data_IF_808016352954
#
_entry.id   IF_808016352954
#
_cell.length_a   1.000
_cell.length_b   1.000
_cell.length_c   1.000
_cell.angle_alpha   90.00
_cell.angle_beta   90.00
_cell.angle_gamma   90.00
#
_symmetry.space_group_name_H-M   'P 1'
#
loop_
_entity.id
_entity.type
_entity.pdbx_description
1 polymer ?
#
# COMPACT_ATOMS: atom_id res chain seq x y z
N UNK A 1 -9.49 6.88 14.07
CA UNK A 1 -9.67 5.57 14.66
C UNK A 1 -10.32 4.90 13.09
N UNK A 2 -9.26 3.68 13.28
CA UNK A 2 -9.71 3.14 11.70
C UNK A 2 -10.44 1.53 11.77
N UNK A 3 -11.25 1.62 10.82
CA UNK A 3 -12.46 0.87 10.34
C UNK A 3 -12.21 -0.73 10.64
N UNK A 4 -12.95 -1.79 11.30
CA UNK A 4 -12.77 -3.01 11.25
C UNK A 4 -13.19 -3.61 10.62
N UNK A 5 -14.81 -3.38 10.45
CA UNK A 5 -15.16 -4.05 9.06
C UNK A 5 -14.75 -3.71 7.64
N UNK A 6 -14.38 -5.23 7.30
CA UNK A 6 -14.02 -5.47 5.84
C UNK A 6 -15.03 -6.68 4.90
N UNK A 7 -16.17 -5.69 4.29
CA UNK A 7 -17.06 -6.80 3.89
C UNK A 7 -16.76 -7.25 2.77
N UNK A 8 -17.51 -8.49 1.88
CA UNK A 8 -16.92 -9.34 0.67
C UNK A 8 -16.67 -8.22 -0.48
N UNK A 9 -15.32 -7.99 -0.87
CA UNK A 9 -15.50 -7.33 -2.00
C UNK A 9 -16.40 -7.73 -3.30
N UNK A 10 -17.19 -7.21 -4.06
CA UNK A 10 -17.84 -7.23 -5.23
C UNK A 10 -16.87 -7.83 -6.37
N UNK A 11 -17.38 -8.55 -7.66
CA UNK A 11 -16.35 -9.12 -8.60
C UNK A 11 -15.54 -8.00 -9.34
N UNK A 12 -15.96 -6.99 -10.03
CA UNK A 12 -15.63 -5.62 -10.06
C UNK A 12 -15.76 -4.83 -9.68
N UNK A 13 -14.69 -3.69 -9.66
CA UNK A 13 -14.47 -2.68 -9.12
C UNK A 13 -16.20 -1.71 -9.34
N UNK A 14 -16.37 -1.35 -10.58
CA UNK A 14 -17.72 -0.62 -10.92
C UNK A 14 -18.79 -1.29 -10.12
N UNK A 15 -18.80 -2.16 -9.64
CA UNK A 15 -20.24 -2.29 -8.83
C UNK A 15 -19.82 -1.63 -7.96
N UNK A 16 -19.11 -1.52 -7.29
CA UNK A 16 -19.09 -0.80 -5.81
C UNK A 16 -19.94 0.96 -5.96
N UNK A 17 -20.20 1.48 -7.67
CA UNK A 17 -21.24 2.50 -7.81
C UNK A 17 -22.75 2.06 -6.97
N UNK A 18 -23.03 0.66 -7.02
CA UNK A 18 -24.16 0.05 -7.17
C UNK A 18 -24.38 0.15 -5.93
N UNK A 19 -23.52 -0.03 -4.50
CA UNK A 19 -23.39 -0.02 -3.15
C UNK A 19 -23.63 1.38 -3.05
N UNK A 20 -23.24 2.35 -3.43
CA UNK A 20 -23.11 4.09 -3.32
C UNK A 20 -24.43 4.46 -3.27
N UNK A 21 -24.55 4.03 -4.51
CA UNK A 21 -26.13 4.22 -4.87
C UNK A 21 -27.16 3.84 -4.04
N UNK A 22 -27.08 2.42 -3.43
CA UNK A 22 -28.19 2.33 -2.14
C UNK A 22 -28.44 3.23 -1.36
N UNK A 23 -26.99 4.02 -1.04
CA UNK A 23 -27.90 5.29 0.09
C UNK A 23 -27.95 6.06 -1.05
N UNK A 24 -29.30 7.06 -0.06
CA UNK A 24 -29.46 8.24 -0.50
C UNK A 24 -29.04 9.82 -0.63
N UNK A 25 -29.32 10.27 -1.94
CA UNK A 25 -28.84 11.70 -2.19
C UNK A 25 -29.19 12.66 -1.03
N UNK A 26 -30.59 12.41 -0.15
CA UNK A 26 -31.10 13.09 1.21
C UNK A 26 -30.66 12.49 2.71
N UNK A 27 -29.62 13.03 3.39
CA UNK A 27 -29.22 12.24 4.84
C UNK A 27 -30.46 11.65 4.65
N UNK A 28 -30.81 10.68 5.75
CA UNK A 28 -31.66 9.40 6.28
C UNK A 28 -30.78 8.54 7.54
N UNK A 29 -31.62 8.09 8.19
CA UNK A 29 -30.88 7.26 9.42
C UNK A 29 -30.40 5.80 9.20
N UNK A 30 -29.65 5.46 9.80
CA UNK A 30 -28.92 3.81 9.60
C UNK A 30 -29.64 3.03 9.62
N UNK A 31 -30.87 3.01 9.91
CA UNK A 31 -31.82 2.27 9.78
C UNK A 31 -31.79 2.04 8.59
N UNK A 32 -32.67 2.95 8.60
CA UNK A 32 -33.18 3.60 6.60
C UNK A 32 -32.15 3.08 5.86
N UNK A 33 -30.82 3.73 5.76
CA UNK A 33 -29.94 3.25 4.95
C UNK A 33 -29.44 1.77 5.06
N UNK A 34 -29.43 1.16 5.72
CA UNK A 34 -29.10 -0.18 5.94
C UNK A 34 -30.06 -1.00 5.72
N UNK A 35 -31.21 -0.74 5.73
CA UNK A 35 -32.61 -1.08 4.99
C UNK A 35 -32.82 -1.22 3.17
N UNK A 36 -31.97 -0.03 2.37
CA UNK A 36 -32.06 0.43 1.16
C UNK A 36 -31.04 -0.63 0.92
N UNK A 37 -29.27 -0.55 1.61
CA UNK A 37 -28.76 -1.70 0.98
C UNK A 37 -28.75 -3.47 0.84
N UNK A 38 -29.57 -3.55 1.89
CA UNK A 38 -30.17 -4.71 2.04
C UNK A 38 -31.09 -5.14 0.60
N UNK A 39 -32.08 -4.37 0.75
CA UNK A 39 -33.29 -4.38 -0.50
C UNK A 39 -32.58 -4.52 -2.20
N UNK A 40 -31.42 -3.62 -1.68
CA UNK A 40 -31.21 -2.90 -3.60
C UNK A 40 -29.82 -4.00 -3.62
N UNK A 41 -28.96 -4.62 -2.83
CA UNK A 41 -27.78 -5.50 -3.09
C UNK A 41 -28.14 -6.62 -2.45
N UNK A 42 -29.18 -7.07 -2.01
CA UNK A 42 -29.85 -8.73 -1.46
C UNK A 42 -28.26 -9.11 -0.44
N UNK A 43 -28.23 -7.87 0.26
CA UNK A 43 -27.53 -8.30 1.86
C UNK A 43 -28.15 -9.15 2.90
N UNK A 44 -27.79 -10.23 3.04
CA UNK A 44 -28.29 -11.06 4.13
C UNK A 44 -28.49 -10.44 5.43
N UNK A 45 -28.54 -9.65 5.78
CA UNK A 45 -29.33 -9.09 7.53
C UNK A 45 -28.18 -7.92 7.55
N UNK A 46 -29.07 -7.16 8.39
CA UNK A 46 -28.43 -5.71 8.96
C UNK A 46 -27.56 -5.62 9.68
N UNK A 47 -26.60 -6.08 9.91
CA UNK A 47 -25.03 -6.07 10.42
C UNK A 47 -24.44 -6.47 8.93
N UNK A 48 -24.14 -7.16 8.11
CA UNK A 48 -23.26 -6.89 6.97
C UNK A 48 -24.07 -5.48 6.16
N UNK A 49 -25.27 -4.93 6.21
CA UNK A 49 -25.52 -3.62 5.15
C UNK A 49 -24.66 -2.24 6.36
N UNK A 50 -24.89 -2.52 7.90
CA UNK A 50 -24.42 -1.62 8.56
C UNK A 50 -22.55 -1.58 8.39
N UNK A 51 -21.89 -2.72 8.10
CA UNK A 51 -21.00 -3.14 7.71
C UNK A 51 -20.54 -2.22 6.12
N UNK A 52 -20.89 -2.61 5.30
CA UNK A 52 -21.25 -1.69 4.21
C UNK A 52 -21.34 0.02 4.43
N UNK A 53 -22.09 0.10 4.90
CA UNK A 53 -22.76 1.35 5.21
C UNK A 53 -21.06 2.22 6.15
N UNK A 54 -20.60 1.46 7.11
CA UNK A 54 -19.61 1.77 7.10
C UNK A 54 -18.12 1.58 6.67
N UNK A 55 -18.32 1.03 5.73
CA UNK A 55 -16.81 0.79 4.62
C UNK A 55 -16.79 2.13 3.54
N UNK A 56 -17.90 2.18 3.25
CA UNK A 56 -18.57 3.20 1.95
C UNK A 56 -17.95 4.56 2.80
N UNK A 57 -18.78 4.68 4.03
CA UNK A 57 -18.01 5.93 4.30
C UNK A 57 -15.89 6.20 4.18
N UNK A 58 -15.65 5.06 5.16
CA UNK A 58 -14.15 5.03 4.83
C UNK A 58 -13.51 4.98 3.76
N UNK A 59 -13.95 4.93 2.60
CA UNK A 59 -13.70 4.89 1.03
C UNK A 59 -14.33 6.34 0.77
N UNK A 60 -15.03 6.94 1.19
CA UNK A 60 -15.36 8.53 1.15
C UNK A 60 -16.42 8.73 0.35
N UNK A 61 -17.04 7.47 -0.03
CA UNK A 61 -18.21 7.34 -0.74
C UNK A 61 -19.92 7.78 -0.15
N UNK A 62 -19.58 7.76 0.50
CA UNK A 62 -20.65 8.20 1.45
C UNK A 62 -19.88 9.12 3.00
N UNK A 63 -21.35 10.08 3.14
CA UNK A 63 -20.92 10.79 4.30
C UNK A 63 -22.13 10.86 5.90
N UNK A 64 -21.45 10.79 6.83
CA UNK A 64 -22.69 11.37 7.66
C UNK A 64 -22.37 12.28 7.85
N UNK A 65 -23.79 12.72 8.41
CA UNK A 65 -24.13 14.10 8.63
C UNK A 65 -25.38 14.19 10.46
N UNK A 66 -25.47 15.56 10.70
CA UNK A 66 -25.93 15.68 11.97
C UNK A 66 -27.55 15.26 11.49
N UNK A 67 -28.00 14.72 10.20
CA UNK A 67 -29.26 14.13 9.92
C UNK A 67 -29.10 12.70 9.75
N UNK A 68 -27.90 11.76 9.63
CA UNK A 68 -28.08 10.53 8.96
C UNK A 68 -26.86 10.38 8.03
N UNK A 69 -27.10 9.38 7.02
CA UNK A 69 -25.90 9.32 5.90
C UNK A 69 -26.66 10.03 4.44
N UNK A 70 -25.77 10.06 3.85
CA UNK A 70 -25.82 10.76 2.44
C UNK A 70 -24.54 10.36 1.67
N UNK A 71 -24.82 9.85 0.22
CA UNK A 71 -23.93 9.61 -0.60
C UNK A 71 -23.10 11.06 -1.16
N UNK A 72 -21.79 10.83 -1.27
CA UNK A 72 -21.40 11.21 -2.10
C UNK A 72 -21.27 11.62 -3.56
N UNK A 73 -20.86 12.41 -4.32
CA UNK A 73 -20.83 12.51 -6.09
C UNK A 73 -19.69 12.12 -5.98
N UNK A 74 -18.48 11.42 -5.44
CA UNK A 74 -17.55 10.92 -5.31
C UNK A 74 -17.54 9.77 -6.33
N UNK A 75 -16.86 9.61 -7.45
CA UNK A 75 -16.88 8.37 -8.35
C UNK A 75 -15.95 7.36 -7.76
N UNK A 76 -16.67 5.88 -7.55
CA UNK A 76 -15.42 5.31 -6.95
C UNK A 76 -14.60 4.70 -7.92
N UNK A 77 -13.37 5.28 -8.24
CA UNK A 77 -11.90 5.25 -8.84
C UNK A 77 -11.51 4.20 -8.14
N UNK A 78 -10.33 3.58 -8.92
CA UNK A 78 -9.22 2.73 -7.80
C UNK A 78 -8.22 3.27 -6.96
N UNK A 79 -8.34 4.38 -7.24
CA UNK A 79 -7.23 5.49 -6.46
C UNK A 79 -7.88 5.99 -4.99
N UNK A 80 -9.20 6.73 -5.57
CA UNK A 80 -9.70 6.85 -4.15
C UNK A 80 -10.04 5.51 -3.43
N UNK A 81 -10.29 4.56 -3.70
CA UNK A 81 -10.38 3.32 -2.94
C UNK A 81 -9.21 2.78 -2.39
N UNK A 82 -7.86 3.06 -2.93
CA UNK A 82 -6.64 3.22 -2.23
C UNK A 82 -6.41 3.85 -1.00
N UNK A 83 -6.78 5.14 -1.35
CA UNK A 83 -6.51 5.93 0.07
C UNK A 83 -7.33 6.12 0.71
N UNK A 84 -9.03 5.54 0.34
CA UNK A 84 -9.80 4.76 1.63
C UNK A 84 -9.20 4.08 2.03
N UNK A 85 -8.80 2.77 1.88
CA UNK A 85 -7.83 1.46 2.57
C UNK A 85 -7.07 1.98 3.26
N UNK A 86 -6.28 2.82 2.91
CA UNK A 86 -4.87 3.57 3.61
C UNK A 86 -4.97 4.00 4.84
N UNK A 87 -5.33 5.10 4.47
CA UNK A 87 -6.19 5.70 5.43
C UNK A 87 -6.91 5.39 6.79
N UNK A 88 -8.08 4.31 6.23
CA UNK A 88 -9.21 4.27 7.11
C UNK A 88 -9.41 3.14 7.94
N UNK A 89 -8.68 1.71 6.84
CA UNK A 89 -8.88 0.59 7.27
C UNK A 89 -7.98 -0.38 8.00
N UNK A 90 -8.22 -0.71 9.47
CA UNK A 90 -7.12 -1.95 10.34
C UNK A 90 -6.77 -2.63 9.44
N UNK A 91 -5.29 -2.88 9.85
CA UNK A 91 -4.53 -3.27 8.84
C UNK A 91 -4.17 -3.77 7.71
N UNK A 92 -3.94 -2.49 6.68
CA UNK A 92 -4.06 -2.26 5.80
C UNK A 92 -2.30 -2.02 5.61
N UNK A 93 -1.97 -1.20 6.28
CA UNK A 93 -0.68 -1.07 6.29
C UNK A 93 0.03 -1.73 6.89
N UNK A 94 0.11 -3.05 7.15
CA UNK A 94 0.77 -3.98 7.65
C UNK A 94 0.31 -5.23 6.58
N UNK A 95 -0.68 -5.17 6.01
CA UNK A 95 -0.86 -6.12 4.83
C UNK A 95 0.27 -5.71 3.90
N UNK A 96 0.07 -4.48 3.57
CA UNK A 96 1.02 -3.60 2.08
C UNK A 96 2.58 -3.71 2.60
N UNK A 97 2.87 -3.89 3.99
CA UNK A 97 4.31 -4.19 4.42
C UNK A 97 4.77 -5.86 4.03
N UNK A 98 3.77 -6.63 4.23
CA UNK A 98 3.96 -7.94 3.91
C UNK A 98 3.88 -8.23 2.31
N UNK A 99 3.46 -7.65 1.64
CA UNK A 99 2.99 -7.82 0.14
C UNK A 99 4.39 -6.86 -0.23
N UNK A 100 4.74 -6.27 0.30
CA UNK A 100 6.33 -5.66 -0.47
C UNK A 100 7.28 -6.87 -0.19
N UNK A 101 7.15 -7.34 0.87
CA UNK A 101 8.27 -8.17 0.78
C UNK A 101 8.01 -9.69 0.29
N UNK A 102 7.25 -10.05 -0.25
CA UNK A 102 6.47 -11.29 -0.87
C UNK A 102 6.84 -11.07 -1.73
N UNK A 103 7.35 -12.45 -2.37
CA UNK A 103 8.07 -12.91 -3.74
C UNK A 103 6.91 -14.34 -4.18
N UNK A 104 6.78 -14.70 -5.68
CA UNK A 104 6.21 -15.34 -6.05
C UNK A 104 6.27 -16.86 -5.43
N UNK A 105 7.37 -17.16 -4.89
CA UNK A 105 8.29 -18.56 -4.42
C UNK A 105 7.58 -18.25 -2.72
N UNK A 106 7.45 -16.95 -2.46
CA UNK A 106 6.72 -16.57 -1.05
C UNK A 106 5.85 -15.89 -1.11
N UNK A 107 4.20 -16.38 -1.39
CA UNK A 107 3.27 -15.22 -1.27
C UNK A 107 2.84 -14.52 0.20
N UNK A 108 2.13 -13.50 0.30
CA UNK A 108 1.18 -14.12 1.15
C UNK A 108 -0.04 -14.65 1.50
N UNK A 109 -0.47 -15.44 1.99
CA UNK A 109 -1.55 -15.93 2.36
C UNK A 109 -2.50 -15.39 3.41
N UNK A 110 -3.88 -15.87 2.93
CA UNK A 110 -4.76 -15.42 4.18
C UNK A 110 -4.22 -15.96 5.74
N UNK A 111 -3.77 -16.94 5.91
CA UNK A 111 -3.28 -17.58 7.24
C UNK A 111 -1.91 -16.54 7.68
N UNK A 112 -0.69 -16.38 6.46
CA UNK A 112 0.07 -15.68 6.91
C UNK A 112 -0.27 -14.38 7.21
N UNK A 113 -1.19 -13.61 6.74
CA UNK A 113 -1.03 -11.95 6.72
C UNK A 113 -2.31 -12.33 8.21
N UNK A 114 -2.91 -13.51 8.83
CA UNK A 114 -3.30 -13.09 10.25
C UNK A 114 -2.02 -13.48 11.34
N UNK A 115 -1.32 -14.48 10.88
CA UNK A 115 -0.43 -14.98 11.42
C UNK A 115 0.44 -13.59 12.12
N UNK A 116 0.59 -12.82 10.94
CA UNK A 116 1.45 -11.20 11.11
C UNK A 116 1.25 -10.62 11.94
N UNK A 117 -0.75 -10.28 11.58
CA UNK A 117 -1.23 -9.20 12.29
C UNK A 117 -2.29 -10.13 13.81
N UNK A 118 -1.65 -10.70 13.88
CA UNK A 118 -2.69 -11.66 15.29
C UNK A 118 -2.73 -10.89 16.32
N UNK A 119 -1.04 -9.95 17.09
CA UNK A 119 -1.03 -9.55 18.26
C UNK A 119 -1.67 -7.58 17.58
N UNK A 120 -2.09 -7.34 16.75
CA UNK A 120 -2.46 -6.16 16.50
C UNK A 120 -3.95 -5.97 16.81
N UNK A 121 -4.35 -7.47 16.67
CA UNK A 121 -5.73 -7.62 17.09
C UNK A 121 -6.66 -7.10 18.09
N UNK A 122 -7.28 -6.27 18.27
CA UNK A 122 -8.02 -5.80 19.79
C UNK A 122 -8.41 -6.79 20.75
N UNK A 123 -8.09 -6.63 21.90
CA UNK A 123 -8.51 -7.43 23.07
C UNK A 123 -9.96 -7.87 23.17
N UNK A 124 -10.86 -6.88 23.15
CA UNK A 124 -12.07 -7.01 22.53
C UNK A 124 -12.20 -8.07 21.96
N UNK A 125 -12.36 -8.23 21.00
CA UNK A 125 -12.79 -9.30 19.83
C UNK A 125 -12.20 -10.77 20.48
N UNK A 126 -11.37 -10.48 21.10
CA UNK A 126 -10.62 -11.92 21.02
C UNK A 126 -11.37 -12.28 22.24
N UNK A 127 -12.15 -11.95 23.12
CA UNK A 127 -12.37 -11.79 24.21
C UNK A 127 -14.49 -12.05 24.27
N UNK A 128 -14.40 -11.49 22.78
CA UNK A 128 -16.36 -11.84 22.84
C UNK A 128 -16.62 -12.81 21.60
N UNK A 129 -15.71 -13.53 20.87
CA UNK A 129 -16.03 -14.36 19.79
C UNK A 129 -15.34 -15.31 20.38
N UNK A 130 -15.81 -16.66 20.61
CA UNK A 130 -14.11 -18.34 20.70
C UNK A 130 -13.86 -18.29 19.57
N UNK A 131 -14.61 -18.19 18.49
CA UNK A 131 -14.01 -18.00 16.84
C UNK A 131 -12.83 -17.28 16.22
N UNK A 132 -12.69 -16.23 17.45
CA UNK A 132 -12.47 -14.88 16.57
C UNK A 132 -11.26 -15.13 15.50
N UNK A 133 -10.42 -16.22 15.97
CA UNK A 133 -9.22 -16.54 14.59
C UNK A 133 -9.72 -16.53 13.59
N UNK A 134 -10.78 -17.87 13.58
CA UNK A 134 -10.91 -17.71 12.16
C UNK A 134 -11.64 -16.37 11.50
N UNK A 135 -12.95 -15.80 12.40
CA UNK A 135 -13.33 -14.29 11.83
C UNK A 135 -12.65 -13.80 11.57
N UNK A 136 -10.81 -13.44 12.11
CA UNK A 136 -9.97 -12.75 11.68
C UNK A 136 -9.41 -12.95 10.42
N UNK A 137 -9.07 -14.51 9.90
CA UNK A 137 -8.34 -15.31 9.02
C UNK A 137 -9.70 -14.89 7.63
N UNK A 138 -10.29 -15.00 7.86
CA UNK A 138 -11.82 -14.40 6.48
C UNK A 138 -11.30 -13.27 6.41
N UNK A 139 -11.65 -12.18 7.47
CA UNK A 139 -11.48 -11.17 7.32
C UNK A 139 -10.14 -10.93 6.57
N UNK A 140 -8.99 -10.81 6.76
CA UNK A 140 -7.56 -10.97 6.21
C UNK A 140 -7.94 -11.42 4.73
N UNK A 141 -8.09 -12.58 4.58
CA UNK A 141 -8.58 -13.02 3.08
C UNK A 141 -9.83 -11.94 2.47
N UNK A 142 -10.75 -11.79 2.73
CA UNK A 142 -11.34 -10.53 2.62
C UNK A 142 -10.77 -8.93 1.51
N UNK A 143 -9.77 -8.92 2.88
CA UNK A 143 -8.54 -7.64 2.93
C UNK A 143 -7.65 -7.99 1.34
N UNK A 144 -6.99 -8.95 1.65
CA UNK A 144 -6.23 -9.38 0.28
C UNK A 144 -7.01 -9.51 -0.89
N UNK A 145 -8.40 -9.84 -0.92
CA UNK A 145 -9.00 -9.42 -2.42
C UNK A 145 -9.36 -8.12 -2.55
N UNK A 146 -9.68 -7.22 -1.34
CA UNK A 146 -9.77 -5.85 -1.82
C UNK A 146 -8.38 -4.96 -2.20
N UNK A 147 -7.67 -5.57 -1.84
CA UNK A 147 -6.20 -4.72 -2.22
C UNK A 147 -5.99 -5.13 -3.58
N UNK A 148 -6.52 -6.82 -4.39
CA UNK A 148 -6.25 -7.14 -5.43
C UNK A 148 -7.30 -6.45 -6.61
N UNK A 149 -8.56 -6.26 -5.69
CA UNK A 149 -9.52 -5.06 -6.86
C UNK A 149 -9.12 -3.64 -6.62
N UNK A 150 -8.23 -3.59 -6.11
CA UNK A 150 -7.59 -2.18 -6.64
C UNK A 150 -6.24 -2.28 -7.07
N UNK A 151 -5.20 -3.02 -7.42
CA UNK A 151 -4.14 -3.81 -8.03
C UNK A 151 -3.36 -3.43 -7.11
N UNK A 152 -3.61 -3.49 -5.77
CA UNK A 152 -2.46 -2.72 -4.36
C UNK A 152 -2.04 -4.52 -4.77
N UNK A 153 -2.28 -5.49 -4.58
CA UNK A 153 -1.82 -7.16 -4.83
C UNK A 153 -2.18 -7.93 -5.72
N UNK A 154 -1.82 -8.54 -5.97
CA UNK A 154 -1.69 -9.65 -7.20
C UNK A 154 -2.06 -11.07 -6.81
N UNK A 155 -2.75 -11.68 -7.31
CA UNK A 155 -2.65 -13.04 -6.73
C UNK A 155 -1.89 -13.91 -7.33
N UNK A 156 -1.09 -15.01 -6.99
CA UNK A 156 -0.46 -16.19 -7.66
C UNK A 156 -0.85 -17.64 -7.19
N UNK A 157 -0.83 -18.40 -8.63
CA UNK A 157 -1.21 -19.42 -8.22
C UNK A 157 -2.77 -19.55 -9.26
N UNK A 158 -3.11 -20.81 -9.64
CA UNK A 158 -4.87 -20.66 -9.89
C UNK A 158 -5.73 -20.93 -9.26
N UNK A 159 -5.35 -20.74 -8.15
CA UNK A 159 -6.76 -20.63 -6.93
C UNK A 159 -6.64 -19.64 -6.16
N UNK A 160 -5.41 -18.77 -6.30
CA UNK A 160 -5.02 -17.43 -5.43
C UNK A 160 -5.16 -17.76 -4.25
N UNK A 161 -4.38 -18.76 -3.48
CA UNK A 161 -4.12 -18.68 -2.51
C UNK A 161 -3.27 -17.93 -1.94
N UNK A 162 -2.29 -16.92 -2.45
CA UNK A 162 -1.49 -16.22 -2.05
C UNK A 162 -1.48 -15.28 -3.05
N UNK A 163 -0.74 -13.89 -2.53
CA UNK A 163 -0.73 -12.69 -2.99
C UNK A 163 0.77 -12.15 -3.08
N UNK A 164 0.91 -11.38 -4.03
CA UNK A 164 2.19 -10.67 -4.02
C UNK A 164 2.01 -9.39 -3.94
N UNK A 165 2.95 -7.94 -4.08
CA UNK A 165 2.34 -6.73 -4.18
C UNK A 165 1.82 -6.57 -5.99
N UNK A 166 0.89 -6.06 -6.03
CA UNK A 166 0.17 -5.89 -7.48
C UNK A 166 1.13 -4.89 -7.80
N UNK A 167 0.82 -4.32 -9.13
CA UNK A 167 1.28 -3.10 -10.71
C UNK A 167 1.41 -1.44 -9.84
N UNK A 168 -0.09 -1.26 -8.97
CA UNK A 168 -0.14 0.01 -8.17
C UNK A 168 1.07 -0.07 -6.61
N UNK A 169 1.31 -1.20 -6.17
CA UNK A 169 2.26 -1.24 -4.93
C UNK A 169 3.23 -1.39 -5.32
N UNK A 170 3.70 -2.10 -6.36
CA UNK A 170 5.16 -1.80 -6.90
C UNK A 170 5.49 -0.70 -7.76
N UNK A 171 4.64 0.09 -8.04
CA UNK A 171 4.87 1.34 -8.79
C UNK A 171 4.53 2.88 -7.57
N UNK A 172 4.38 2.42 -6.05
CA UNK A 172 4.26 3.23 -5.49
C UNK A 172 5.76 4.06 -5.02
N UNK A 173 5.40 4.76 -4.41
CA UNK A 173 7.07 5.39 -4.59
C UNK A 173 7.81 5.02 -2.92
N UNK A 174 7.45 4.36 -2.16
CA UNK A 174 7.85 3.66 -0.93
C UNK A 174 8.48 2.15 -1.70
N UNK A 175 8.26 0.91 -2.10
CA UNK A 175 8.14 0.53 -3.18
C UNK A 175 9.45 0.45 -4.38
N UNK A 176 9.07 1.85 -5.01
CA UNK A 176 10.34 2.14 -5.83
C UNK A 176 11.56 2.58 -4.98
N UNK A 177 11.72 3.21 -3.82
CA UNK A 177 12.76 3.85 -3.38
C UNK A 177 13.76 2.76 -2.77
N UNK A 178 12.57 1.44 -2.22
CA UNK A 178 13.51 0.45 -1.80
C UNK A 178 13.86 -0.60 -2.97
N UNK A 179 13.26 -0.86 -4.04
CA UNK A 179 13.40 -1.68 -4.99
C UNK A 179 14.82 -0.43 -5.44
N UNK A 180 15.14 0.53 -6.08
CA UNK A 180 16.38 1.42 -6.34
C UNK A 180 17.68 1.16 -5.03
N UNK A 181 17.66 0.77 -4.19
CA UNK A 181 18.76 0.44 -3.30
C UNK A 181 18.65 -1.21 -3.13
N UNK A 182 17.61 -2.21 -3.52
CA UNK A 182 18.12 -3.26 -3.38
C UNK A 182 18.92 -3.41 -5.06
N UNK A 183 18.65 -2.80 -6.03
CA UNK A 183 19.03 -2.90 -7.35
C UNK A 183 20.34 -2.62 -7.27
N UNK A 184 21.01 -1.45 -6.72
CA UNK A 184 22.08 -1.27 -6.20
C UNK A 184 23.27 -1.64 -6.03
N UNK A 185 22.54 -2.10 -4.60
CA UNK A 185 23.36 -3.30 -3.60
C UNK A 185 23.34 -4.23 -4.31
N UNK A 186 22.41 -5.30 -4.75
CA UNK A 186 22.34 -6.00 -5.67
C UNK A 186 23.35 -6.18 -6.65
N UNK A 187 24.01 -4.77 -7.40
CA UNK A 187 24.75 -4.73 -9.23
C UNK A 187 23.81 -4.77 -9.83
N UNK A 188 22.08 -4.90 -9.80
CA UNK A 188 21.20 -5.38 -11.04
C UNK A 188 21.45 -3.65 -11.72
N UNK A 189 22.05 -3.85 -12.36
CA UNK A 189 21.99 -2.24 -12.60
C UNK A 189 21.04 -2.36 -14.55
N UNK A 190 20.51 -3.27 -14.86
CA UNK A 190 19.73 -3.33 -15.59
C UNK A 190 18.25 -3.03 -15.38
N UNK A 191 18.31 -3.51 -13.77
CA UNK A 191 16.73 -3.31 -13.47
C UNK A 191 16.76 -2.07 -12.64
N UNK A 192 18.20 -1.29 -12.07
CA UNK A 192 18.03 0.01 -11.69
C UNK A 192 18.00 0.74 -13.02
N UNK A 193 18.17 0.75 -14.04
CA UNK A 193 17.26 1.88 -15.26
C UNK A 193 16.42 1.58 -15.52
N UNK A 194 15.60 0.25 -15.61
CA UNK A 194 14.19 0.45 -15.53
C UNK A 194 13.36 0.79 -14.39
N UNK A 195 13.69 1.07 -13.16
CA UNK A 195 13.17 2.01 -12.02
C UNK A 195 13.05 3.74 -12.72
N UNK A 196 14.49 3.83 -13.55
CA UNK A 196 14.51 5.18 -13.63
C UNK A 196 14.12 6.36 -14.84
N UNK A 197 13.87 7.13 -14.79
CA UNK A 197 13.18 7.98 -15.85
C UNK A 197 14.36 8.10 -16.59
N UNK A 198 14.34 7.97 -18.36
CA UNK A 198 15.30 8.74 -19.09
C UNK A 198 15.77 9.45 -18.96
N UNK A 199 15.35 10.65 -18.36
CA UNK A 199 15.63 11.99 -18.19
C UNK A 199 16.05 12.14 -16.54
N UNK A 200 15.82 11.10 -15.54
CA UNK A 200 16.40 11.17 -14.05
C UNK A 200 17.68 11.93 -13.90
N UNK A 201 17.53 12.64 -12.41
CA UNK A 201 18.64 13.48 -12.46
C UNK A 201 18.41 13.11 -11.21
N UNK A 202 20.08 13.27 -10.62
CA UNK A 202 20.61 12.85 -8.84
C UNK A 202 21.27 14.12 -8.65
N UNK A 203 20.96 14.88 -7.42
CA UNK A 203 21.79 16.14 -6.94
C UNK A 203 22.28 15.60 -5.66
N UNK A 204 23.58 15.76 -5.61
CA UNK A 204 24.12 14.78 -4.26
C UNK A 204 25.26 16.60 -3.65
N UNK A 205 25.60 16.58 -2.91
CA UNK A 205 26.67 17.48 -2.53
C UNK A 205 27.82 18.24 -3.05
N UNK A 206 28.55 16.57 -3.37
CA UNK A 206 29.55 16.96 -4.15
C UNK A 206 29.44 16.69 -5.99
N UNK A 207 28.22 16.38 -6.56
CA UNK A 207 28.14 16.44 -8.03
C UNK A 207 26.95 15.94 -8.37
N UNK A 208 26.19 16.29 -9.52
CA UNK A 208 24.97 16.03 -10.39
C UNK A 208 25.62 14.99 -11.30
N UNK A 209 24.21 14.56 -11.60
CA UNK A 209 24.17 13.08 -12.41
C UNK A 209 22.90 13.86 -13.35
N UNK A 210 23.07 14.10 -14.78
CA UNK A 210 21.75 14.33 -15.67
C UNK A 210 21.70 13.33 -16.08
N UNK A 211 20.78 12.52 -16.56
CA UNK A 211 19.85 11.30 -17.58
C UNK A 211 20.46 10.18 -16.83
N UNK A 212 19.81 8.97 -16.91
CA UNK A 212 19.53 8.25 -16.35
C UNK A 212 20.87 7.03 -16.66
N UNK A 213 21.11 7.21 -18.29
CA UNK A 213 22.28 6.06 -18.45
C UNK A 213 23.94 6.85 -18.15
N UNK A 214 24.10 8.11 -17.81
CA UNK A 214 24.39 8.38 -17.41
C UNK A 214 25.02 8.38 -15.31
N UNK A 215 23.93 8.45 -15.35
CA UNK A 215 24.49 7.89 -13.58
C UNK A 215 24.32 6.00 -13.33
N UNK A 216 23.51 5.63 -14.52
CA UNK A 216 23.55 3.89 -13.67
C UNK A 216 25.18 3.72 -14.45
N UNK A 217 26.18 4.12 -15.25
CA UNK A 217 27.28 4.30 -15.79
C UNK A 217 28.13 4.12 -14.63
N UNK A 218 27.96 5.19 -13.96
CA UNK A 218 28.98 6.17 -13.01
C UNK A 218 28.77 4.76 -11.55
N UNK A 219 27.63 4.21 -11.63
CA UNK A 219 27.51 3.16 -10.43
C UNK A 219 27.70 1.89 -10.52
N UNK A 220 27.84 1.44 -11.81
CA UNK A 220 28.47 0.08 -12.22
C UNK A 220 30.17 0.28 -12.27
N UNK A 221 30.50 1.67 -13.17
CA UNK A 221 32.23 1.56 -13.47
C UNK A 221 32.96 2.00 -13.02
N UNK A 222 32.59 3.32 -12.32
CA UNK A 222 32.69 4.62 -11.87
C UNK A 222 33.12 4.62 -10.04
N UNK A 223 32.08 4.19 -9.35
CA UNK A 223 32.38 3.65 -7.99
C UNK A 223 33.45 3.92 -7.36
N UNK A 224 34.21 4.50 -6.23
CA UNK A 224 35.36 4.65 -5.65
C UNK A 224 35.66 3.37 -5.04
N UNK A 225 34.07 2.66 -4.16
CA UNK A 225 33.79 1.44 -3.24
C UNK A 225 32.70 0.77 -3.69
N UNK A 226 32.37 -0.20 -4.29
CA UNK A 226 31.44 -1.09 -5.30
C UNK A 226 30.48 -1.94 -4.19
N UNK A 227 31.05 -2.69 -3.38
CA UNK A 227 31.27 -3.28 -2.03
C UNK A 227 30.71 -2.77 -0.84
N UNK A 228 29.48 -2.39 -0.97
CA UNK A 228 28.94 -1.42 -0.19
C UNK A 228 27.20 -1.82 0.18
N UNK A 229 26.51 -1.59 0.89
CA UNK A 229 24.85 -1.81 1.06
C UNK A 229 24.44 -0.34 1.67
N UNK A 230 23.10 -0.18 1.62
CA UNK A 230 22.45 0.74 1.95
C UNK A 230 21.58 0.12 2.90
N UNK A 231 21.69 -0.06 4.21
CA UNK A 231 20.67 -0.05 5.27
C UNK A 231 19.63 1.49 5.44
N UNK A 232 18.47 0.58 4.94
CA UNK A 232 17.50 1.46 4.86
C UNK A 232 17.18 1.24 6.71
N UNK A 233 16.72 2.31 6.92
CA UNK A 233 16.04 2.63 8.31
C UNK A 233 15.04 2.67 8.46
N UNK A 234 14.51 3.80 7.74
CA UNK A 234 13.16 4.63 8.19
C UNK A 234 13.24 5.30 6.23
N UNK A 235 11.86 4.71 5.89
CA UNK A 235 11.25 5.44 5.04
C UNK A 235 9.66 6.23 5.37
N UNK A 236 9.56 7.24 4.87
CA UNK A 236 8.58 8.32 5.03
C UNK A 236 8.25 9.16 3.62
N UNK A 237 6.62 8.12 3.21
CA UNK A 237 6.11 8.49 1.90
C UNK A 237 5.43 10.08 2.06
N UNK A 238 5.05 10.76 2.85
CA UNK A 238 4.18 11.54 2.94
C UNK A 238 5.28 13.00 1.96
N UNK A 239 4.70 13.33 1.40
CA UNK A 239 5.66 15.08 1.24
C UNK A 239 5.93 15.13 -0.45
N UNK A 240 6.41 16.13 -0.67
CA UNK A 240 6.87 16.24 -2.03
C UNK A 240 7.25 15.20 -2.84
N UNK A 241 7.67 14.25 -2.78
CA UNK A 241 8.36 13.07 -2.31
C UNK A 241 8.45 11.83 -1.49
N UNK A 242 9.67 10.91 -1.50
CA UNK A 242 9.61 10.26 -0.48
C UNK A 242 10.76 10.18 0.59
N UNK A 243 11.33 10.67 1.47
CA UNK A 243 12.81 10.41 2.54
C UNK A 243 12.99 9.54 2.89
N UNK A 244 14.03 8.48 2.50
CA UNK A 244 14.51 7.60 2.91
C UNK A 244 15.82 7.80 4.16
N UNK A 245 15.78 7.64 5.13
CA UNK A 245 16.88 7.85 5.92
C UNK A 245 17.77 6.70 5.83
N UNK A 246 19.27 6.42 5.95
CA UNK A 246 19.94 4.95 5.88
C UNK A 246 20.95 5.22 6.48
N UNK A 247 21.78 4.38 6.25
CA UNK A 247 23.34 4.64 6.48
C UNK A 247 24.05 3.48 5.25
N UNK A 248 24.90 4.07 4.54
CA UNK A 248 25.91 3.10 3.60
C UNK A 248 26.79 2.08 4.49
N UNK A 249 27.05 1.35 4.20
CA UNK A 249 27.90 0.15 5.36
C UNK A 249 28.91 -0.47 4.13
N UNK A 250 30.13 -0.30 4.50
CA UNK A 250 31.29 -1.38 3.87
C UNK A 250 30.58 -2.82 3.76
N UNK A 251 31.84 -3.43 3.03
CA UNK A 251 31.62 -5.00 2.85
C UNK A 251 31.85 -5.76 4.31
N UNK A 252 32.16 -5.44 5.14
CA UNK A 252 32.25 -5.68 6.70
C UNK A 252 31.01 -5.72 7.18
N UNK A 253 30.56 -4.15 6.69
CA UNK A 253 29.05 -4.12 7.16
C UNK A 253 29.53 -3.09 8.74
N UNK A 254 30.96 -2.38 8.19
CA UNK A 254 30.70 -0.73 8.84
C UNK A 254 30.21 -0.04 8.63
N UNK A 255 29.52 1.02 9.30
CA UNK A 255 29.01 2.52 8.76
C UNK A 255 30.21 3.26 8.09
N UNK A 256 29.93 3.69 6.89
CA UNK A 256 30.16 4.59 6.07
C UNK A 256 29.80 5.96 6.52
N UNK A 257 28.75 6.34 6.18
CA UNK A 257 28.31 7.46 6.77
C UNK A 257 26.68 7.21 6.67
N UNK A 258 25.99 8.29 7.21
CA UNK A 258 24.03 7.92 7.35
C UNK A 258 24.22 9.07 6.42
N UNK A 259 22.63 8.82 5.82
CA UNK A 259 22.16 9.48 4.60
C UNK A 259 20.54 9.84 4.61
N UNK A 260 19.89 11.16 4.14
CA UNK A 260 18.96 11.36 3.68
C UNK A 260 18.66 11.82 2.07
N UNK A 261 17.90 10.81 1.53
CA UNK A 261 17.39 10.38 0.28
C UNK A 261 15.85 11.00 -0.02
N UNK A 262 15.95 11.88 -0.33
CA UNK A 262 14.54 12.35 -1.53
C UNK A 262 14.59 12.07 -2.72
N UNK A 263 13.40 11.32 -2.65
CA UNK A 263 12.98 10.53 -3.84
C UNK A 263 11.64 11.25 -4.44
N UNK A 264 12.15 11.89 -5.92
CA UNK A 264 10.87 12.32 -6.68
C UNK A 264 10.26 11.20 -7.64
N UNK A 265 8.84 11.18 -7.78
CA UNK A 265 8.68 9.92 -8.47
C UNK A 265 7.25 10.48 -9.24
N UNK A 266 7.28 10.05 -10.38
CA UNK A 266 6.47 10.47 -11.49
C UNK A 266 5.81 9.18 -12.15
N UNK A 267 4.83 8.65 -13.01
CA UNK A 267 4.33 7.93 -13.82
C UNK A 267 4.93 6.51 -13.27
N UNK A 268 5.14 6.23 -12.23
CA UNK A 268 5.65 5.06 -11.56
C UNK A 268 6.83 4.62 -12.08
N UNK A 269 7.87 5.95 -12.32
CA UNK A 269 9.35 5.85 -11.75
C UNK A 269 9.89 6.54 -11.24
N UNK A 270 11.11 6.73 -10.95
CA UNK A 270 11.90 7.52 -10.04
C UNK A 270 12.84 9.08 -11.03
N UNK A 271 12.16 10.17 -10.73
CA UNK A 271 12.73 10.88 -12.04
C UNK A 271 13.79 12.30 -11.59
N UNK A 272 13.81 11.75 -10.20
CA UNK A 272 14.66 12.55 -9.31
C UNK A 272 15.34 12.07 -7.92
N UNK A 273 16.86 12.36 -8.01
CA UNK A 273 16.93 11.63 -5.80
C UNK A 273 18.05 12.98 -5.96
N UNK A 274 17.06 13.56 -4.62
CA UNK A 274 18.52 14.22 -3.74
C UNK A 274 18.82 13.68 -2.47
N UNK A 275 19.95 13.80 -2.66
CA UNK A 275 21.21 13.17 -0.95
C UNK A 275 21.57 14.26 -0.31
N UNK A 276 21.23 13.57 0.82
CA UNK A 276 22.23 15.12 1.77
C UNK A 276 22.61 13.54 2.88
N UNK A 277 24.14 13.62 2.47
CA UNK A 277 24.72 12.75 3.40
C UNK A 277 25.79 14.05 4.28
N UNK A 278 25.65 13.60 5.45
CA UNK A 278 27.47 14.02 6.29
C UNK A 278 28.59 13.71 5.66
N UNK A 279 28.91 15.16 5.51
CA UNK A 279 30.60 15.37 4.87
C UNK A 279 31.62 14.70 5.91
N UNK A 280 32.06 13.87 5.67
CA UNK A 280 33.68 13.47 6.39
C UNK A 280 34.81 14.45 5.94
#
# INVERSE_FOLDING_TARGET
MRLKPVPEPPTALADLREYQRAVPLVPERTDDCCARLRDRRDLPNRQVANDWLAFLRALGLVRETSRGFVRTDAEPTPDLVRTGLRGRVLLVPEALDALRAATPADPVTPDGLFERTRESVPRHDRARDPDWEESWRERANRLLRWLALVDLAEPVGSEADGYVAGDALAADPESLARAYYDALDAGEYDRLADLLDPAFVQHRPDRTFEGRDRFVTFMRDERPLTDTTHAVDAVFPEGPGVAVCGRLLDAAGDELFAFVDVFTVADGRVTGLETYAQSG
#
